data_IF_519711476973
#
_entry.id   IF_519711476973
#
_cell.length_a   1.000
_cell.length_b   1.000
_cell.length_c   1.000
_cell.angle_alpha   90.00
_cell.angle_beta   90.00
_cell.angle_gamma   90.00
#
_symmetry.space_group_name_H-M   'P 1'
#
loop_
_entity.id
_entity.type
_entity.pdbx_description
1 polymer ?
#
# COMPACT_ATOMS: atom_id res chain seq x y z
N UNK A 1 1.29 9.68 23.08
CA UNK A 1 1.58 8.53 22.79
C UNK A 1 1.73 8.48 21.29
N UNK A 2 2.59 8.26 20.24
CA UNK A 2 2.46 7.45 19.11
C UNK A 2 1.48 6.45 18.90
N UNK A 3 0.06 6.77 18.35
CA UNK A 3 -0.30 5.29 18.34
C UNK A 3 0.10 4.30 16.83
N UNK A 4 -0.04 2.81 17.38
CA UNK A 4 0.40 2.47 15.98
C UNK A 4 -0.64 1.37 15.76
N UNK A 5 -1.14 1.62 14.38
CA UNK A 5 -2.64 0.97 13.79
C UNK A 5 -2.49 -0.34 13.06
N UNK A 6 -2.85 -1.47 12.77
CA UNK A 6 -3.08 -2.45 11.65
C UNK A 6 -4.05 -1.95 10.49
N UNK A 7 -3.30 -1.48 9.19
CA UNK A 7 -4.24 -0.92 8.33
C UNK A 7 -4.30 -2.01 7.42
N UNK A 8 -5.66 -2.36 6.56
CA UNK A 8 -5.58 -2.82 5.62
C UNK A 8 -6.78 -1.84 4.69
N UNK A 9 -6.44 -2.50 3.29
CA UNK A 9 -7.41 -1.93 2.49
C UNK A 9 -7.24 -3.17 1.35
N UNK A 10 -8.81 -3.20 0.44
CA UNK A 10 -8.62 -3.66 -1.09
C UNK A 10 -8.34 -2.66 -1.94
N UNK A 11 -7.37 -2.85 -3.30
CA UNK A 11 -7.36 -2.18 -4.27
C UNK A 11 -8.32 -2.41 -5.40
N UNK A 12 -9.02 -1.88 -5.89
CA UNK A 12 -9.46 -2.45 -7.01
C UNK A 12 -9.77 -1.64 -8.20
N UNK A 13 -8.98 -0.88 -8.60
CA UNK A 13 -8.73 0.46 -9.33
C UNK A 13 -7.40 1.04 -8.82
N UNK A 14 -6.84 1.39 -10.57
CA UNK A 14 -5.36 1.97 -11.10
C UNK A 14 -5.76 3.76 -10.60
N UNK A 15 -4.23 3.79 -9.28
CA UNK A 15 -3.95 5.05 -8.47
C UNK A 15 -2.72 5.10 -8.88
N UNK A 16 -2.68 7.05 -9.62
CA UNK A 16 -1.43 7.31 -9.99
C UNK A 16 -0.54 7.32 -8.32
N UNK A 17 -1.15 7.99 -7.26
CA UNK A 17 -0.42 8.49 -6.32
C UNK A 17 -0.97 7.31 -4.79
N UNK A 18 -0.91 6.23 -4.88
CA UNK A 18 -1.51 5.65 -3.45
C UNK A 18 -0.72 6.52 -2.10
N UNK A 19 -1.02 7.10 -1.11
CA UNK A 19 0.15 7.54 -0.38
C UNK A 19 0.16 6.44 0.89
N UNK A 20 1.57 6.09 1.44
CA UNK A 20 2.25 5.63 2.26
C UNK A 20 2.56 6.60 3.27
N UNK A 21 1.90 7.40 3.70
CA UNK A 21 2.25 8.35 4.58
C UNK A 21 1.95 7.61 5.89
N UNK A 22 3.07 7.38 7.21
CA UNK A 22 2.91 7.24 8.67
C UNK A 22 2.95 5.58 8.63
N UNK A 23 3.19 4.48 7.40
CA UNK A 23 3.24 3.44 7.50
C UNK A 23 4.65 3.04 7.38
N UNK A 24 4.81 1.69 7.90
CA UNK A 24 6.15 0.87 8.67
C UNK A 24 5.45 -0.23 8.11
N UNK A 25 6.62 -0.55 6.91
CA UNK A 25 6.38 -1.73 6.21
C UNK A 25 5.47 -2.17 5.54
N UNK A 26 4.93 -1.39 4.79
CA UNK A 26 3.62 -1.95 3.90
C UNK A 26 3.80 -2.93 2.52
N UNK A 27 2.94 -3.92 2.47
CA UNK A 27 2.77 -4.74 1.85
C UNK A 27 1.61 -4.68 0.95
N UNK A 28 1.80 -4.82 -0.40
CA UNK A 28 0.92 -5.11 -1.26
C UNK A 28 0.87 -6.76 -2.20
N UNK A 29 0.18 -7.03 -2.04
CA UNK A 29 -0.29 -8.20 -2.50
C UNK A 29 -1.47 -8.59 -3.65
N UNK A 30 -1.17 -9.07 -5.19
CA UNK A 30 -2.03 -9.30 -5.91
C UNK A 30 -2.62 -10.69 -5.80
N UNK A 31 -4.04 -10.37 -5.14
CA UNK A 31 -4.82 -11.36 -5.08
C UNK A 31 -5.87 -11.75 -5.99
N UNK A 32 -5.35 -11.02 -7.13
CA UNK A 32 -6.79 -10.99 -8.92
C UNK A 32 -5.96 -11.83 -9.44
N UNK A 33 -6.68 -11.88 -10.84
CA UNK A 33 -5.86 -12.76 -11.68
C UNK A 33 -5.61 -11.80 -12.92
N UNK A 34 -5.73 -10.48 -12.83
CA UNK A 34 -4.94 -9.24 -13.26
C UNK A 34 -3.67 -9.07 -13.03
N UNK A 35 -2.53 -8.65 -13.76
CA UNK A 35 -1.33 -9.04 -13.15
C UNK A 35 -2.06 -7.05 -12.99
N UNK A 36 -0.27 -6.44 -12.09
CA UNK A 36 -0.54 -4.93 -11.57
C UNK A 36 0.78 -4.69 -11.59
N UNK A 37 0.95 -3.23 -12.34
CA UNK A 37 2.19 -2.87 -11.69
C UNK A 37 2.52 -1.63 -10.98
N UNK A 38 3.01 -2.00 -10.26
CA UNK A 38 3.57 -1.36 -8.67
C UNK A 38 4.77 -0.57 -8.38
N UNK A 39 4.72 0.98 -8.55
CA UNK A 39 6.17 1.89 -9.42
C UNK A 39 7.09 1.23 -10.04
N UNK A 40 6.25 1.13 -11.27
CA UNK A 40 6.79 0.62 -12.20
C UNK A 40 7.04 -0.87 -12.67
N UNK A 41 7.05 -1.89 -11.74
CA UNK A 41 7.73 -3.48 -11.75
C UNK A 41 5.70 -3.68 -11.46
N UNK A 42 6.00 -5.30 -12.42
CA UNK A 42 5.41 -5.92 -12.85
C UNK A 42 5.10 -7.15 -11.85
N UNK A 43 3.76 -7.13 -10.84
CA UNK A 43 3.16 -8.11 -10.27
C UNK A 43 2.01 -9.17 -10.60
N UNK A 44 2.52 -10.64 -10.90
CA UNK A 44 1.34 -11.15 -11.04
C UNK A 44 0.40 -12.08 -10.28
N UNK A 45 0.09 -12.87 -10.10
CA UNK A 45 -1.52 -13.15 -9.35
C UNK A 45 -0.41 -13.83 -8.17
N UNK A 46 -0.86 -13.69 -7.47
CA UNK A 46 -0.23 -14.21 -5.50
C UNK A 46 0.93 -13.53 -5.08
N UNK A 47 1.57 -13.17 -6.13
CA UNK A 47 2.99 -11.94 -5.95
C UNK A 47 2.93 -11.00 -4.66
N UNK A 48 3.81 -10.70 -4.20
CA UNK A 48 3.72 -9.65 -3.12
C UNK A 48 5.29 -8.17 -3.50
N UNK A 49 4.44 -7.39 -3.26
CA UNK A 49 5.72 -5.80 -3.08
C UNK A 49 5.84 -5.60 -2.13
N UNK A 50 6.71 -5.81 -1.02
CA UNK A 50 7.07 -5.46 0.14
C UNK A 50 7.79 -4.24 0.30
N UNK A 51 7.70 -3.18 1.06
CA UNK A 51 8.69 -1.73 1.34
C UNK A 51 9.21 -2.61 2.41
N UNK A 52 10.61 -2.51 2.30
CA UNK A 52 10.93 -2.71 3.85
C UNK A 52 12.02 -1.41 4.94
N UNK A 53 10.94 -0.75 5.36
CA UNK A 53 11.42 0.51 6.59
C UNK A 53 12.01 0.10 7.64
N UNK A 54 12.84 -0.98 7.58
CA UNK A 54 13.61 -1.22 8.96
C UNK A 54 13.11 -0.74 10.37
N UNK A 55 11.52 -0.79 10.22
CA UNK A 55 10.46 0.04 11.24
C UNK A 55 10.70 1.86 11.33
N UNK A 56 10.62 2.12 10.61
CA UNK A 56 10.68 3.49 10.32
C UNK A 56 9.18 3.67 9.61
N UNK A 57 9.13 5.34 9.94
CA UNK A 57 7.63 5.71 9.21
C UNK A 57 7.63 6.13 8.36
N UNK A 58 6.95 6.02 7.09
CA UNK A 58 7.36 6.46 5.43
C UNK A 58 7.03 8.01 5.85
N UNK A 59 7.88 8.88 5.61
CA UNK A 59 7.55 10.21 5.59
C UNK A 59 6.40 10.88 4.45
N UNK A 60 6.06 11.76 5.23
CA UNK A 60 4.72 12.82 4.08
C UNK A 60 5.32 12.42 2.53
N UNK A 61 4.29 12.79 1.75
CA UNK A 61 4.80 12.69 0.10
C UNK A 61 5.51 11.48 -0.47
N UNK A 62 5.61 10.29 0.17
CA UNK A 62 6.19 9.32 -0.15
C UNK A 62 4.82 8.35 -0.85
N UNK A 63 4.20 8.56 -2.41
CA UNK A 63 2.90 7.89 -2.82
C UNK A 63 4.39 6.73 -4.07
N UNK A 64 2.97 5.58 -3.96
CA UNK A 64 3.68 4.57 -4.78
C UNK A 64 2.35 4.93 -6.49
N UNK A 65 2.71 4.34 -7.29
CA UNK A 65 1.82 4.62 -8.84
C UNK A 65 0.75 2.69 -8.39
N UNK A 66 -0.19 2.60 -8.77
CA UNK A 66 -0.16 1.47 -9.05
C UNK A 66 -1.09 1.29 -10.24
N UNK A 67 -1.08 0.11 -11.51
CA UNK A 67 -1.96 0.33 -12.14
C UNK A 67 -1.84 -1.04 -12.67
N UNK A 68 -3.21 -1.67 -12.94
CA UNK A 68 -4.00 -2.80 -13.05
C UNK A 68 -3.72 -2.88 -14.51
N UNK A 69 -3.82 -3.93 -15.51
CA UNK A 69 -3.35 -4.37 -16.89
C UNK A 69 -4.79 -5.03 -17.17
N UNK A 70 -5.86 -4.84 -16.77
CA UNK A 70 -6.94 -5.68 -16.78
C UNK A 70 -8.17 -4.55 -16.43
N UNK A 71 -8.92 -4.66 -16.61
CA UNK A 71 -10.29 -4.20 -16.13
C UNK A 71 -11.08 -5.28 -15.15
N UNK A 72 -10.63 -6.60 -15.66
CA UNK A 72 -11.65 -7.68 -14.56
C UNK A 72 -10.59 -8.19 -14.12
N UNK A 73 -10.84 -8.76 -12.99
CA UNK A 73 -9.73 -9.96 -12.03
C UNK A 73 -9.08 -8.81 -11.22
N UNK A 74 -9.63 -7.41 -11.03
CA UNK A 74 -8.43 -6.91 -10.53
C UNK A 74 -9.10 -6.90 -8.25
N UNK A 75 -8.02 -7.23 -7.45
CA UNK A 75 -7.93 -7.39 -6.74
C UNK A 75 -6.33 -7.29 -6.00
N UNK A 76 -6.20 -6.13 -5.65
CA UNK A 76 -4.88 -5.74 -4.67
C UNK A 76 -4.70 -5.94 -3.23
N UNK A 77 -4.28 -6.56 -2.44
CA UNK A 77 -4.52 -6.24 -1.02
C UNK A 77 -3.10 -5.45 -0.42
N UNK A 78 -3.69 -4.42 0.06
CA UNK A 78 -2.65 -3.39 0.59
C UNK A 78 -2.47 -3.43 2.35
N UNK A 79 -1.38 -4.18 2.93
CA UNK A 79 -1.02 -3.96 4.69
C UNK A 79 -0.36 -2.82 4.46
N UNK A 80 -0.05 -2.43 6.18
CA UNK A 80 0.75 -1.47 6.65
C UNK A 80 0.77 -1.49 8.38
N UNK A 81 1.83 -1.59 9.21
CA UNK A 81 1.42 -1.04 10.37
C UNK A 81 1.50 0.62 10.46
N UNK A 82 0.22 1.58 10.59
CA UNK A 82 0.43 3.12 10.03
C UNK A 82 0.50 3.79 11.93
N UNK A 83 0.97 4.37 12.08
CA UNK A 83 1.72 5.49 13.46
C UNK A 83 0.36 6.81 12.74
N UNK A 84 -0.53 7.03 13.39
CA UNK A 84 -1.11 8.18 13.72
C UNK A 84 -1.01 8.86 14.93
N UNK A 85 -0.56 10.25 14.83
CA UNK A 85 -0.47 11.12 15.67
C UNK A 85 -2.04 11.15 16.56
N UNK A 86 -1.61 11.06 17.71
CA UNK A 86 -3.11 11.30 18.51
C UNK A 86 -3.27 12.96 18.39
N UNK A 87 -3.91 13.15 17.98
CA UNK A 87 -4.13 14.71 18.15
C UNK A 87 -5.29 14.83 19.09
N UNK A 88 -4.43 14.72 19.92
CA UNK A 88 -5.29 15.64 21.65
C UNK A 88 -5.75 17.01 20.52
N UNK A 89 -7.23 16.80 20.38
CA UNK A 89 -7.66 18.13 20.08
C UNK A 89 -8.14 18.66 21.20
N UNK A 90 -7.10 20.05 21.36
CA UNK A 90 -7.47 21.20 22.41
C UNK A 90 -8.97 21.31 22.18
#
# INVERSE_FOLDING_TARGET
>A
MKKVNYVRATINNSIDAFPLEGCINPVFQNLGDAPVIIDGVLYDKDESFPIHTNGLEIDKGNNVSIIFQSETGKNLLFRCLKVSEDKCNQ
#
